data_IF_873230448023
#
_entry.id   IF_873230448023
#
_cell.length_a   1.000
_cell.length_b   1.000
_cell.length_c   1.000
_cell.angle_alpha   90.00
_cell.angle_beta   90.00
_cell.angle_gamma   90.00
#
_symmetry.space_group_name_H-M   'P 1'
#
loop_
_entity.id
_entity.type
_entity.pdbx_description
1 polymer ?
#
# COMPACT_ATOMS: atom_id res chain seq x y z
N UNK A 1 -39.07 46.21 -32.78
CA UNK A 1 -39.26 45.82 -31.43
C UNK A 1 -38.96 44.25 -31.77
N UNK A 2 -40.34 44.09 -32.43
CA UNK A 2 -40.01 42.21 -32.26
C UNK A 2 -38.81 41.23 -32.85
N UNK A 3 -37.66 41.91 -33.58
CA UNK A 3 -36.76 41.39 -34.09
C UNK A 3 -35.82 41.56 -32.67
N UNK A 4 -35.52 42.38 -31.99
CA UNK A 4 -34.41 42.70 -31.55
C UNK A 4 -34.83 41.82 -29.91
N UNK A 5 -36.35 41.63 -29.73
CA UNK A 5 -36.91 40.86 -28.69
C UNK A 5 -36.28 39.27 -28.72
N UNK A 6 -36.40 38.63 -30.25
CA UNK A 6 -35.94 37.66 -30.48
C UNK A 6 -34.54 37.07 -30.53
N UNK A 7 -33.67 38.11 -31.28
CA UNK A 7 -32.27 38.38 -31.22
C UNK A 7 -31.92 38.26 -29.28
N UNK A 8 -32.45 38.94 -28.90
CA UNK A 8 -32.16 38.88 -26.99
C UNK A 8 -32.64 37.98 -26.36
N UNK A 9 -33.59 37.25 -26.97
CA UNK A 9 -33.71 35.63 -26.38
C UNK A 9 -33.09 35.07 -26.47
N UNK A 10 -32.62 34.83 -27.98
CA UNK A 10 -31.67 33.75 -28.47
C UNK A 10 -30.32 34.03 -27.57
N UNK A 11 -29.94 35.03 -27.44
CA UNK A 11 -28.64 35.61 -26.55
C UNK A 11 -28.61 34.93 -25.57
N UNK A 12 -30.04 34.48 -24.97
CA UNK A 12 -29.83 34.13 -23.59
C UNK A 12 -29.81 32.33 -23.44
N UNK A 13 -29.51 31.85 -24.62
CA UNK A 13 -29.50 30.44 -24.75
C UNK A 13 -27.97 30.32 -23.46
N UNK A 14 -27.93 29.25 -23.27
CA UNK A 14 -26.31 28.43 -22.21
C UNK A 14 -26.15 29.58 -21.49
N UNK A 15 -26.85 30.73 -21.03
CA UNK A 15 -26.52 31.88 -20.21
C UNK A 15 -26.53 31.24 -18.69
N UNK A 16 -25.86 31.40 -17.97
CA UNK A 16 -25.65 30.87 -16.70
C UNK A 16 -25.93 32.14 -15.60
N UNK A 17 -25.57 33.26 -15.46
CA UNK A 17 -26.24 34.26 -14.49
C UNK A 17 -27.55 34.77 -15.11
N UNK A 18 -28.40 34.50 -13.94
CA UNK A 18 -29.57 35.33 -13.76
C UNK A 18 -30.34 36.11 -13.36
N UNK A 19 -29.18 37.24 -13.67
CA UNK A 19 -29.51 38.55 -14.13
C UNK A 19 -30.04 39.22 -15.37
N UNK A 20 -29.24 38.21 -16.53
CA UNK A 20 -29.62 38.44 -17.74
C UNK A 20 -30.98 37.96 -18.34
N UNK A 21 -31.61 37.17 -17.47
CA UNK A 21 -32.93 36.56 -17.68
C UNK A 21 -33.82 37.39 -16.87
N UNK A 22 -33.41 37.90 -15.87
CA UNK A 22 -34.41 39.09 -15.26
C UNK A 22 -34.24 40.46 -16.00
N UNK A 23 -32.90 41.05 -16.90
CA UNK A 23 -32.62 42.06 -17.91
C UNK A 23 -34.04 41.82 -18.77
N UNK A 24 -33.58 40.62 -19.43
CA UNK A 24 -35.02 40.30 -20.13
C UNK A 24 -36.16 40.53 -19.94
N UNK A 25 -36.53 40.37 -19.07
CA UNK A 25 -38.18 40.33 -18.27
C UNK A 25 -38.55 41.65 -17.94
N UNK A 26 -37.34 42.60 -17.65
CA UNK A 26 -38.08 44.09 -17.21
C UNK A 26 -38.05 44.25 -18.81
N UNK A 27 -36.97 44.25 -20.09
CA UNK A 27 -37.32 44.91 -20.48
C UNK A 27 -38.22 44.43 -21.60
N UNK A 28 -38.88 43.20 -21.73
CA UNK A 28 -39.60 42.61 -22.64
C UNK A 28 -40.94 41.86 -21.41
N UNK A 29 -41.62 42.87 -21.02
CA UNK A 29 -42.48 42.12 -20.09
C UNK A 29 -44.08 41.77 -20.61
N UNK A 30 -44.07 41.71 -21.55
CA UNK A 30 -45.35 41.37 -22.60
C UNK A 30 -44.93 40.25 -23.92
N UNK A 31 -43.78 39.79 -23.35
CA UNK A 31 -43.19 38.70 -24.45
C UNK A 31 -43.43 37.57 -24.02
N UNK A 32 -43.68 36.95 -25.18
CA UNK A 32 -44.75 35.42 -25.13
C UNK A 32 -43.59 34.59 -24.91
N UNK A 33 -42.46 35.05 -24.11
CA UNK A 33 -40.91 34.11 -23.62
C UNK A 33 -41.21 34.18 -22.33
N UNK A 34 -41.64 34.99 -21.77
CA UNK A 34 -41.98 35.47 -20.16
C UNK A 34 -41.83 34.16 -19.07
N UNK A 35 -42.68 33.26 -19.37
CA UNK A 35 -43.02 32.16 -18.32
C UNK A 35 -41.72 31.14 -18.67
N UNK A 36 -41.18 30.63 -19.55
CA UNK A 36 -40.08 29.91 -20.22
C UNK A 36 -38.76 31.32 -19.77
N UNK A 37 -38.41 31.88 -19.80
CA UNK A 37 -37.20 32.78 -18.96
C UNK A 37 -37.95 32.76 -17.61
N UNK A 38 -38.61 32.60 -16.99
CA UNK A 38 -38.91 32.89 -15.50
C UNK A 38 -38.41 31.55 -15.16
N UNK A 39 -39.04 30.15 -15.75
CA UNK A 39 -39.00 28.54 -15.33
C UNK A 39 -36.98 28.32 -15.32
N UNK A 40 -37.04 28.87 -16.78
CA UNK A 40 -35.25 28.70 -16.47
C UNK A 40 -34.58 29.51 -15.68
N UNK A 41 -34.72 30.60 -15.23
CA UNK A 41 -34.06 31.42 -14.23
C UNK A 41 -34.21 30.77 -12.92
N UNK A 42 -35.48 30.45 -12.60
CA UNK A 42 -35.42 29.81 -11.32
C UNK A 42 -35.29 28.78 -10.87
N UNK A 43 -35.20 27.49 -11.89
CA UNK A 43 -33.93 26.44 -12.66
C UNK A 43 -32.71 26.66 -12.04
N UNK A 44 -32.15 27.78 -12.93
CA UNK A 44 -31.11 28.09 -12.41
C UNK A 44 -30.46 28.57 -10.93
N UNK A 45 -31.33 29.49 -10.45
CA UNK A 45 -31.20 30.23 -9.00
C UNK A 45 -31.18 28.24 -8.29
N UNK A 46 -32.18 27.94 -8.56
CA UNK A 46 -32.19 26.02 -7.41
C UNK A 46 -30.94 25.74 -7.50
N UNK A 47 -30.49 25.50 -8.74
CA UNK A 47 -29.29 25.02 -9.04
C UNK A 47 -28.29 25.23 -8.16
N UNK A 48 -28.14 26.67 -8.34
CA UNK A 48 -27.12 27.85 -7.81
C UNK A 48 -27.05 27.25 -6.25
N UNK A 49 -28.19 27.30 -5.68
CA UNK A 49 -28.34 26.82 -4.01
C UNK A 49 -27.98 26.25 -3.63
N UNK A 50 -28.07 24.82 -4.47
CA UNK A 50 -28.10 23.03 -4.07
C UNK A 50 -26.36 23.32 -4.43
N UNK A 51 -25.74 24.20 -5.26
CA UNK A 51 -24.38 23.92 -5.35
C UNK A 51 -23.83 24.35 -4.11
N UNK A 52 -24.07 25.49 -3.96
CA UNK A 52 -23.92 26.26 -2.31
C UNK A 52 -23.59 25.29 -1.06
N UNK A 53 -25.11 24.56 -1.36
CA UNK A 53 -24.86 23.02 -0.67
C UNK A 53 -24.23 22.14 -0.33
N UNK A 54 -23.90 21.85 -1.49
CA UNK A 54 -23.04 20.82 -1.98
C UNK A 54 -21.66 21.02 -1.56
N UNK A 55 -21.03 22.21 -1.52
CA UNK A 55 -19.87 22.79 -1.40
C UNK A 55 -19.44 23.10 0.24
N UNK A 56 -20.59 23.26 0.74
CA UNK A 56 -20.21 22.82 2.44
C UNK A 56 -20.44 21.87 2.87
N UNK A 57 -21.17 20.78 2.32
CA UNK A 57 -20.88 19.25 2.84
C UNK A 57 -20.20 18.14 1.33
N UNK A 58 -19.20 18.28 1.00
CA UNK A 58 -18.94 17.69 -0.35
C UNK A 58 -18.47 16.35 0.74
N UNK A 59 -19.33 15.03 -0.41
CA UNK A 59 -18.69 13.80 0.03
C UNK A 59 -19.69 12.82 -1.36
N UNK A 60 -19.76 12.06 -1.75
CA UNK A 60 -19.55 11.19 -2.81
C UNK A 60 -21.38 10.94 -3.12
N UNK A 61 -21.76 11.07 -2.18
CA UNK A 61 -23.70 10.89 -2.20
C UNK A 61 -23.91 12.16 -2.69
N UNK A 62 -23.75 13.44 -1.64
CA UNK A 62 -24.04 14.48 -2.28
C UNK A 62 -23.89 15.13 -3.47
N UNK A 63 -22.52 14.56 -3.95
CA UNK A 63 -22.21 14.89 -5.08
C UNK A 63 -22.52 14.19 -6.37
N UNK A 64 -23.07 12.91 -6.06
CA UNK A 64 -23.94 11.60 -7.23
C UNK A 64 -25.27 12.46 -7.14
N UNK A 65 -26.03 12.68 -6.08
CA UNK A 65 -27.42 13.41 -6.16
C UNK A 65 -27.36 14.76 -6.69
N UNK A 66 -25.96 15.76 -7.03
CA UNK A 66 -26.90 16.94 -6.90
C UNK A 66 -26.38 15.90 -8.80
N UNK A 67 -24.71 15.60 -9.39
CA UNK A 67 -25.17 15.21 -11.24
C UNK A 67 -26.63 14.69 -11.85
N UNK A 68 -27.40 13.93 -10.53
CA UNK A 68 -28.31 12.76 -11.13
C UNK A 68 -29.45 14.03 -10.95
N UNK A 69 -30.12 14.84 -10.09
CA UNK A 69 -30.72 16.36 -10.47
C UNK A 69 -30.15 16.94 -11.58
N UNK A 70 -29.19 17.77 -11.77
CA UNK A 70 -28.92 18.25 -12.30
C UNK A 70 -27.61 17.66 -14.10
N UNK A 71 -28.47 16.77 -14.71
CA UNK A 71 -27.61 15.91 -15.62
C UNK A 71 -26.62 16.88 -16.59
N UNK A 72 -27.25 17.92 -17.09
CA UNK A 72 -26.45 19.13 -18.19
C UNK A 72 -26.12 20.42 -17.37
N UNK A 73 -25.58 20.28 -16.01
CA UNK A 73 -24.59 21.11 -15.36
C UNK A 73 -23.27 21.38 -15.85
N UNK A 74 -23.04 22.49 -16.21
CA UNK A 74 -21.81 23.43 -16.39
C UNK A 74 -21.08 23.21 -15.11
N UNK A 75 -21.29 22.57 -14.06
CA UNK A 75 -20.69 22.30 -13.05
C UNK A 75 -20.11 20.82 -12.98
N UNK A 76 -20.03 19.86 -14.31
CA UNK A 76 -20.38 18.11 -13.94
C UNK A 76 -18.70 18.16 -13.58
N UNK A 77 -17.58 19.29 -14.35
CA UNK A 77 -15.78 19.03 -14.31
C UNK A 77 -15.75 19.07 -12.83
N UNK A 78 -16.75 20.38 -11.97
CA UNK A 78 -15.82 20.28 -10.91
C UNK A 78 -16.98 19.34 -10.17
N UNK A 79 -17.92 18.53 -10.34
CA UNK A 79 -18.37 17.21 -9.50
C UNK A 79 -17.13 15.90 -9.68
N UNK A 80 -16.91 15.98 -10.89
CA UNK A 80 -15.81 14.81 -10.98
C UNK A 80 -14.57 15.25 -10.88
N UNK A 81 -13.99 16.47 -10.54
CA UNK A 81 -12.84 16.53 -9.45
C UNK A 81 -13.10 16.62 -8.23
N UNK A 82 -13.99 16.76 -7.71
CA UNK A 82 -14.60 16.51 -6.10
C UNK A 82 -14.24 14.56 -5.97
N UNK A 83 -15.06 13.87 -7.36
CA UNK A 83 -15.36 12.45 -7.10
C UNK A 83 -13.81 11.73 -7.09
N UNK A 84 -13.06 12.35 -7.78
CA UNK A 84 -11.60 12.04 -8.21
C UNK A 84 -10.69 12.24 -6.52
N UNK A 85 -10.90 13.13 -5.65
CA UNK A 85 -10.26 13.69 -4.76
C UNK A 85 -11.35 12.36 -3.55
N UNK A 86 -12.34 12.63 -3.90
CA UNK A 86 -13.11 11.54 -3.08
C UNK A 86 -12.08 10.12 -2.76
N UNK A 87 -12.54 9.84 -4.18
CA UNK A 87 -11.62 8.19 -4.58
C UNK A 87 -9.88 8.05 -4.29
N UNK A 88 -9.22 8.82 -4.46
CA UNK A 88 -7.94 8.87 -4.11
C UNK A 88 -7.93 8.70 -2.68
N UNK A 89 -8.48 9.53 -1.75
CA UNK A 89 -8.47 9.79 -0.37
C UNK A 89 -8.51 8.37 -0.06
N UNK A 90 -10.18 7.75 -0.62
CA UNK A 90 -11.09 6.34 -0.04
C UNK A 90 -9.21 5.34 -0.50
N UNK A 91 -9.11 5.87 -1.93
CA UNK A 91 -7.64 4.61 -1.93
C UNK A 91 -6.70 4.43 -1.27
N UNK A 92 -6.31 5.75 -0.63
CA UNK A 92 -4.86 5.74 0.43
C UNK A 92 -5.27 5.18 1.90
N UNK A 93 -6.56 5.47 2.02
CA UNK A 93 -7.17 5.22 3.24
C UNK A 93 -7.27 3.67 3.20
N UNK A 94 -7.70 2.87 2.43
CA UNK A 94 -7.32 1.59 2.07
C UNK A 94 -5.96 1.21 2.28
N UNK A 95 -5.13 1.99 1.38
CA UNK A 95 -3.73 1.85 1.32
C UNK A 95 -3.15 0.19 0.77
N UNK A 96 -4.34 -0.40 -0.03
CA UNK A 96 -3.73 -2.09 -0.73
C UNK A 96 -3.81 -1.34 -2.21
N UNK A 97 -3.22 -2.67 -3.30
CA UNK A 97 -2.78 -2.46 -4.28
C UNK A 97 -4.11 -2.42 -5.10
N UNK A 98 -5.09 -3.40 -4.50
CA UNK A 98 -6.55 -3.26 -4.89
C UNK A 98 -6.94 -1.95 -4.82
N UNK A 99 -7.22 -1.16 -4.06
CA UNK A 99 -7.90 -0.16 -3.65
C UNK A 99 -7.34 0.76 -5.05
N UNK A 100 -5.57 1.21 -5.02
CA UNK A 100 -5.02 1.78 -5.87
C UNK A 100 -5.27 1.71 -7.45
N UNK A 101 -5.44 0.61 -7.75
CA UNK A 101 -6.03 -0.18 -9.09
C UNK A 101 -7.31 0.45 -9.58
N UNK A 102 -7.85 0.38 -8.91
CA UNK A 102 -9.34 0.40 -8.81
C UNK A 102 -9.64 1.70 -9.11
N UNK A 103 -9.19 2.83 -7.84
CA UNK A 103 -8.89 4.30 -8.60
C UNK A 103 -8.63 4.70 -9.46
N UNK A 104 -6.91 3.66 -10.15
CA UNK A 104 -6.68 4.43 -11.96
C UNK A 104 -7.57 3.81 -12.88
N UNK A 105 -8.50 2.41 -12.99
CA UNK A 105 -9.23 2.56 -13.13
C UNK A 105 -10.77 2.88 -13.79
N UNK A 106 -11.49 4.09 -12.12
CA UNK A 106 -12.28 4.85 -12.26
C UNK A 106 -12.17 6.31 -12.83
N UNK A 107 -10.33 6.30 -12.54
CA UNK A 107 -10.13 7.64 -12.70
C UNK A 107 -8.97 7.91 -13.95
N UNK A 108 -8.85 7.25 -15.06
CA UNK A 108 -7.80 7.02 -16.01
C UNK A 108 -7.07 8.44 -16.10
N UNK A 109 -8.16 9.46 -16.31
CA UNK A 109 -7.34 11.04 -16.26
C UNK A 109 -7.51 11.93 -15.40
N UNK A 110 -7.60 11.11 -14.46
CA UNK A 110 -7.90 11.53 -12.74
C UNK A 110 -6.81 12.88 -12.26
N UNK A 111 -6.67 13.48 -11.52
CA UNK A 111 -5.85 14.82 -10.73
C UNK A 111 -4.28 13.81 -10.37
N UNK A 112 -4.43 12.97 -9.69
CA UNK A 112 -3.81 11.87 -9.20
C UNK A 112 -3.55 10.51 -9.29
N UNK A 113 -3.50 10.30 -11.05
CA UNK A 113 -2.82 9.33 -12.06
C UNK A 113 -1.06 9.23 -11.42
N UNK A 114 -0.72 9.92 -11.50
CA UNK A 114 0.63 9.87 -11.74
C UNK A 114 1.03 9.43 -9.87
N UNK A 115 0.67 9.91 -9.08
CA UNK A 115 0.91 9.59 -7.56
C UNK A 115 0.14 7.90 -7.18
N UNK A 116 -0.67 7.68 -7.60
CA UNK A 116 -1.20 6.47 -8.21
C UNK A 116 -0.62 5.14 -8.23
N UNK A 117 0.31 5.85 -9.73
CA UNK A 117 1.07 5.10 -10.35
C UNK A 117 2.63 4.68 -9.11
N UNK A 118 3.12 5.61 -8.96
CA UNK A 118 4.17 5.65 -7.83
C UNK A 118 3.65 4.75 -6.80
N UNK A 119 2.86 4.93 -5.80
CA UNK A 119 1.98 4.14 -5.17
C UNK A 119 1.77 2.64 -4.88
N UNK A 120 1.56 2.68 -6.54
CA UNK A 120 1.46 1.46 -7.09
C UNK A 120 2.40 0.45 -7.12
N UNK A 121 3.72 0.64 -7.55
CA UNK A 121 4.74 0.60 -7.53
C UNK A 121 5.59 0.34 -6.55
N UNK A 122 5.64 0.94 -5.75
CA UNK A 122 6.04 1.34 -4.51
C UNK A 122 5.08 -0.24 -3.20
N UNK A 123 4.17 -0.34 -3.15
CA UNK A 123 3.68 -1.36 -3.20
C UNK A 123 4.00 -2.58 -3.45
N UNK A 124 4.26 -2.94 -5.14
CA UNK A 124 4.40 -3.77 -5.65
C UNK A 124 5.74 -4.12 -5.31
N UNK A 125 6.99 -3.38 -4.99
CA UNK A 125 8.08 -3.52 -4.67
C UNK A 125 8.27 -4.21 -3.41
N UNK A 126 7.21 -3.84 -2.52
CA UNK A 126 7.05 -4.28 -1.42
C UNK A 126 6.81 -5.60 -0.82
N UNK A 127 6.44 -5.92 -1.51
CA UNK A 127 6.00 -7.60 -2.16
C UNK A 127 7.24 -8.62 -1.90
N UNK A 128 7.29 -9.57 -1.63
CA UNK A 128 8.49 -10.45 -0.84
C UNK A 128 7.38 -11.79 -2.32
N UNK A 129 8.75 -11.79 -3.13
CA UNK A 129 8.59 -12.88 -4.24
C UNK A 129 8.77 -14.20 -4.04
N UNK A 130 7.88 -15.28 -4.55
CA UNK A 130 7.92 -17.09 -4.13
C UNK A 130 9.31 -17.06 -4.62
N UNK A 131 10.67 -16.43 -5.28
CA UNK A 131 11.57 -16.87 -5.71
C UNK A 131 12.60 -16.21 -4.50
N UNK A 132 12.05 -14.74 -3.94
CA UNK A 132 13.36 -14.10 -2.82
C UNK A 132 13.14 -15.17 -1.55
N UNK A 133 11.48 -15.60 -1.46
CA UNK A 133 10.90 -16.81 -0.36
C UNK A 133 11.70 -17.98 -0.11
N UNK A 134 12.05 -18.49 -1.50
CA UNK A 134 13.15 -19.72 -1.57
C UNK A 134 14.03 -19.12 -1.41
N UNK A 135 14.45 -18.51 -2.11
CA UNK A 135 16.11 -18.18 -1.79
C UNK A 135 16.31 -17.58 0.10
N UNK A 136 15.68 -17.26 0.36
CA UNK A 136 15.78 -16.35 2.00
C UNK A 136 15.60 -18.18 2.66
N UNK A 137 14.58 -18.77 2.43
CA UNK A 137 14.82 -20.14 2.90
C UNK A 137 15.87 -21.15 3.23
N UNK A 138 16.56 -21.74 2.03
CA UNK A 138 17.43 -21.70 1.49
C UNK A 138 18.77 -21.09 2.52
N UNK A 139 19.11 -20.14 2.53
CA UNK A 139 20.31 -19.48 3.20
C UNK A 139 19.89 -19.69 4.27
N UNK A 140 18.63 -19.83 5.30
CA UNK A 140 18.48 -19.99 6.54
C UNK A 140 18.41 -21.86 6.45
N UNK A 141 18.14 -22.44 5.68
CA UNK A 141 18.55 -24.46 5.50
C UNK A 141 19.95 -24.32 5.57
N UNK A 142 20.81 -23.86 4.93
CA UNK A 142 22.06 -24.01 5.15
C UNK A 142 22.93 -23.41 6.04
N UNK A 143 22.21 -22.03 6.68
CA UNK A 143 23.00 -21.81 8.22
C UNK A 143 22.93 -22.86 9.03
N UNK A 144 21.77 -23.48 9.14
CA UNK A 144 21.47 -24.11 10.52
C UNK A 144 21.80 -25.37 10.54
N UNK A 145 22.05 -26.14 9.07
CA UNK A 145 22.47 -27.48 8.84
C UNK A 145 24.02 -27.51 8.90
N UNK A 146 24.89 -26.48 8.48
CA UNK A 146 26.21 -26.43 8.05
C UNK A 146 27.20 -25.67 8.99
N UNK A 147 26.39 -24.32 9.34
CA UNK A 147 27.25 -23.26 10.44
C UNK A 147 26.92 -24.06 11.87
N UNK A 148 25.64 -24.00 11.89
CA UNK A 148 25.33 -24.79 13.65
C UNK A 148 25.34 -26.10 14.05
N UNK A 149 24.81 -26.98 12.60
CA UNK A 149 24.66 -28.42 12.38
C UNK A 149 26.18 -28.72 12.44
N UNK A 150 26.40 -28.27 11.48
CA UNK A 150 27.93 -28.77 10.84
C UNK A 150 29.18 -28.16 11.17
N UNK A 151 28.96 -26.97 12.08
CA UNK A 151 30.24 -26.42 12.51
C UNK A 151 31.13 -25.81 11.61
N UNK A 152 31.04 -25.45 10.31
CA UNK A 152 31.60 -25.07 9.62
C UNK A 152 31.79 -23.69 9.46
N UNK A 153 32.86 -23.63 9.64
CA UNK A 153 33.52 -22.08 9.72
C UNK A 153 33.26 -21.34 8.55
N UNK A 154 33.51 -22.27 7.17
CA UNK A 154 33.96 -21.33 6.02
C UNK A 154 32.14 -21.18 5.60
N UNK A 155 31.67 -22.49 5.93
CA UNK A 155 29.83 -21.55 5.61
C UNK A 155 29.78 -20.91 6.57
N UNK A 156 29.86 -20.26 7.94
CA UNK A 156 29.36 -19.39 8.34
C UNK A 156 30.04 -18.18 8.21
N UNK A 157 31.89 -17.91 7.71
CA UNK A 157 32.01 -16.79 6.66
C UNK A 157 31.10 -16.15 5.87
N UNK A 158 30.76 -17.21 4.91
CA UNK A 158 30.11 -17.54 3.53
C UNK A 158 28.58 -16.65 4.00
N UNK A 159 28.37 -16.99 5.16
CA UNK A 159 26.42 -16.71 5.55
C UNK A 159 26.44 -15.67 6.22
N UNK A 160 27.81 -14.78 6.72
CA UNK A 160 27.22 -13.83 7.81
C UNK A 160 27.76 -12.81 6.80
N UNK A 161 27.99 -11.42 6.87
CA UNK A 161 28.68 -9.95 6.88
C UNK A 161 29.75 -10.27 7.73
N UNK A 162 31.01 -9.16 7.76
CA UNK A 162 32.21 -9.43 8.72
C UNK A 162 31.87 -10.00 10.38
N UNK A 163 30.66 -9.11 10.56
CA UNK A 163 29.90 -9.37 11.87
C UNK A 163 28.21 -9.38 11.42
N UNK A 164 28.23 -10.08 12.36
CA UNK A 164 26.29 -9.96 12.87
C UNK A 164 25.89 -9.10 13.72
N UNK A 165 24.60 -7.63 13.57
CA UNK A 165 24.74 -6.57 14.47
C UNK A 165 24.12 -7.75 16.00
N UNK A 166 23.57 -8.85 16.01
CA UNK A 166 23.01 -10.06 17.23
C UNK A 166 23.33 -11.27 16.22
N UNK A 167 23.82 -12.20 17.62
CA UNK A 167 23.37 -13.76 17.16
C UNK A 167 23.37 -13.93 18.32
N UNK A 168 21.85 -14.33 18.51
CA UNK A 168 21.12 -14.91 20.05
C UNK A 168 21.88 -14.14 21.14
N UNK A 169 21.59 -12.58 21.24
CA UNK A 169 22.40 -11.71 22.37
C UNK A 169 23.63 -11.25 22.27
N UNK A 170 24.73 -12.06 21.80
CA UNK A 170 25.70 -11.04 21.48
C UNK A 170 25.50 -10.79 20.30
N UNK A 171 26.48 -9.07 20.79
CA UNK A 171 26.58 -8.27 19.59
C UNK A 171 27.64 -8.28 19.28
N UNK A 172 27.71 -8.01 17.77
CA UNK A 172 28.62 -7.80 16.38
C UNK A 172 29.46 -9.41 16.80
N UNK A 173 29.08 -10.30 16.38
CA UNK A 173 29.67 -11.98 16.59
C UNK A 173 29.79 -12.04 15.25
N UNK A 174 31.08 -12.36 14.64
CA UNK A 174 31.79 -12.84 13.88
C UNK A 174 31.68 -14.47 13.88
N UNK A 175 32.34 -14.90 12.41
CA UNK A 175 32.11 -16.27 12.16
C UNK A 175 32.35 -17.11 13.15
N UNK A 176 33.51 -17.05 13.95
CA UNK A 176 34.34 -17.89 15.16
C UNK A 176 33.31 -17.84 16.45
N UNK A 177 32.28 -16.81 16.98
CA UNK A 177 31.54 -16.53 17.98
C UNK A 177 30.41 -17.47 17.36
N UNK A 178 30.44 -17.76 16.30
CA UNK A 178 29.18 -18.03 15.93
C UNK A 178 29.32 -19.87 15.81
N UNK A 179 30.79 -20.14 16.22
CA UNK A 179 30.58 -21.88 15.98
C UNK A 179 31.26 -22.15 17.57
N UNK A 180 31.70 -21.08 18.06
CA UNK A 180 31.89 -21.78 19.63
C UNK A 180 30.58 -21.07 20.13
N UNK A 181 29.15 -21.35 19.82
CA UNK A 181 28.40 -21.32 20.39
C UNK A 181 27.65 -22.53 19.61
N UNK A 182 28.00 -22.89 17.88
CA UNK A 182 27.47 -24.18 18.02
C UNK A 182 28.19 -25.53 18.62
N UNK A 183 29.47 -24.90 18.94
CA UNK A 183 29.81 -26.21 19.92
C UNK A 183 29.89 -26.64 21.13
N UNK A 184 29.66 -25.42 21.95
CA UNK A 184 28.89 -25.36 23.23
C UNK A 184 27.46 -26.68 23.27
N UNK A 185 26.78 -26.32 21.75
CA UNK A 185 25.33 -26.99 21.65
C UNK A 185 25.33 -28.36 21.47
N UNK A 186 26.94 -29.20 21.06
CA UNK A 186 27.69 -30.28 21.23
C UNK A 186 27.96 -30.90 22.45
N UNK A 187 27.51 -31.05 23.37
CA UNK A 187 27.63 -31.44 24.65
C UNK A 187 28.07 -32.47 24.64
N UNK A 188 28.85 -33.79 25.58
CA UNK A 188 29.46 -35.12 25.61
C UNK A 188 28.64 -36.11 24.88
N UNK A 189 27.35 -36.02 25.29
CA UNK A 189 26.97 -37.02 24.55
C UNK A 189 25.91 -36.59 23.32
N UNK A 190 25.69 -35.74 23.15
CA UNK A 190 25.46 -35.27 21.78
C UNK A 190 26.18 -35.86 20.34
N UNK A 191 25.69 -36.89 19.62
CA UNK A 191 26.72 -37.14 18.36
C UNK A 191 26.12 -36.65 17.32
N UNK A 192 25.10 -36.03 16.86
CA UNK A 192 24.43 -34.65 15.82
C UNK A 192 23.56 -34.16 16.15
N UNK A 193 23.21 -33.27 15.29
CA UNK A 193 22.45 -32.09 15.49
C UNK A 193 21.80 -32.07 13.70
N UNK A 194 20.31 -32.33 14.00
CA UNK A 194 19.48 -32.06 12.38
C UNK A 194 18.51 -30.75 12.95
N UNK A 195 18.42 -29.81 11.79
CA UNK A 195 17.61 -28.44 11.69
C UNK A 195 16.63 -28.63 10.59
N UNK A 196 15.26 -28.52 10.75
CA UNK A 196 14.37 -28.09 9.74
C UNK A 196 13.26 -26.97 10.14
N UNK A 197 13.20 -26.45 8.68
CA UNK A 197 12.39 -25.02 9.24
C UNK A 197 10.97 -25.43 9.26
N UNK A 198 10.14 -24.66 9.78
CA UNK A 198 8.60 -25.08 9.63
C UNK A 198 8.23 -24.51 8.01
N UNK A 199 6.83 -25.29 7.64
CA UNK A 199 6.27 -24.60 6.60
C UNK A 199 6.13 -23.27 5.99
N UNK A 200 5.59 -22.56 7.34
CA UNK A 200 4.71 -21.62 7.47
C UNK A 200 6.37 -20.44 7.84
N UNK A 201 6.41 -19.46 7.15
CA UNK A 201 7.61 -18.82 7.03
C UNK A 201 7.07 -17.50 6.80
N UNK A 202 7.32 -16.50 7.60
CA UNK A 202 6.48 -14.44 7.03
C UNK A 202 7.77 -14.00 7.23
N UNK A 203 7.80 -13.82 6.01
CA UNK A 203 9.22 -12.79 5.15
C UNK A 203 8.54 -11.46 4.85
N UNK A 204 8.89 -10.22 5.28
CA UNK A 204 8.59 -8.54 4.82
C UNK A 204 9.95 -8.13 4.56
N UNK A 205 9.74 -7.26 3.42
CA UNK A 205 11.02 -6.24 3.00
C UNK A 205 11.34 -5.05 3.99
N UNK A 206 12.25 -4.85 4.67
CA UNK A 206 12.21 -3.98 5.22
C UNK A 206 13.96 -3.43 4.89
N UNK A 207 13.67 -1.88 5.45
CA UNK A 207 15.13 -0.80 5.71
C UNK A 207 15.54 -1.50 6.89
N UNK A 208 16.97 -2.15 6.52
CA UNK A 208 18.22 -2.68 6.96
C UNK A 208 19.08 -1.07 7.94
N UNK A 209 19.73 -1.39 9.08
CA UNK A 209 20.44 -0.46 10.07
C UNK A 209 21.57 0.48 9.02
N UNK A 210 21.94 -0.01 7.86
CA UNK A 210 22.81 0.28 6.98
C UNK A 210 21.83 1.22 5.86
N UNK A 211 20.46 1.67 5.67
CA UNK A 211 19.98 1.91 4.98
C UNK A 211 19.39 1.42 3.92
N UNK A 212 19.82 -0.11 3.74
CA UNK A 212 19.70 -0.70 2.53
C UNK A 212 18.50 -1.40 2.68
N UNK A 213 17.72 -2.12 1.70
CA UNK A 213 16.74 -2.86 1.51
C UNK A 213 17.18 -4.51 1.97
N UNK A 214 16.84 -5.30 3.01
CA UNK A 214 16.43 -6.21 3.40
C UNK A 214 15.25 -7.18 3.92
N UNK A 215 15.32 -8.04 4.02
CA UNK A 215 14.24 -9.16 4.99
C UNK A 215 14.05 -9.16 6.33
N UNK A 216 13.01 -9.31 6.71
CA UNK A 216 12.67 -9.40 8.16
C UNK A 216 11.86 -11.07 8.29
N UNK A 217 12.39 -12.17 8.72
CA UNK A 217 12.15 -13.18 8.67
C UNK A 217 11.42 -13.76 10.03
N UNK A 218 10.49 -14.21 9.93
CA UNK A 218 10.23 -14.94 11.47
C UNK A 218 9.73 -16.69 10.78
N UNK A 219 10.25 -17.43 11.27
CA UNK A 219 10.12 -19.10 10.98
C UNK A 219 10.12 -20.12 12.54
N UNK A 220 9.63 -20.90 12.35
CA UNK A 220 10.24 -22.31 13.36
C UNK A 220 11.15 -23.37 12.80
N UNK A 221 11.86 -23.15 14.21
CA UNK A 221 13.11 -24.18 13.62
C UNK A 221 12.38 -25.75 14.55
N UNK A 222 12.73 -26.81 14.11
CA UNK A 222 12.60 -27.79 14.65
C UNK A 222 13.66 -28.48 14.76
N UNK A 223 14.71 -28.60 16.06
CA UNK A 223 15.86 -29.54 16.16
C UNK A 223 15.55 -30.88 16.61
N UNK A 224 16.78 -31.70 16.17
CA UNK A 224 16.43 -32.75 16.11
C UNK A 224 17.80 -33.73 16.88
N UNK A 225 17.83 -34.07 18.00
CA UNK A 225 19.38 -34.36 18.60
C UNK A 225 19.38 -35.78 18.34
N UNK A 226 20.48 -36.44 17.80
CA UNK A 226 20.97 -37.37 17.98
C UNK A 226 22.30 -37.70 19.15
N UNK A 227 21.74 -38.55 20.49
CA UNK A 227 22.22 -38.82 21.53
C UNK A 227 22.74 -39.88 21.58
N UNK A 228 23.80 -39.68 22.62
CA UNK A 228 24.40 -41.30 23.20
C UNK A 228 23.67 -42.22 24.41
N UNK A 229 23.03 -41.07 24.64
CA UNK A 229 21.84 -41.36 26.25
C UNK A 229 20.70 -40.99 25.70
N UNK A 230 19.65 -42.10 25.19
CA UNK A 230 18.14 -42.06 24.99
C UNK A 230 17.16 -41.57 25.95
N UNK A 231 17.81 -41.39 27.09
CA UNK A 231 17.02 -41.12 28.36
C UNK A 231 16.66 -39.61 27.84
N UNK A 232 17.76 -38.75 27.82
CA UNK A 232 17.51 -37.44 27.38
C UNK A 232 16.96 -36.39 25.99
N UNK A 233 16.17 -35.61 26.09
CA UNK A 233 15.43 -35.07 24.92
C UNK A 233 15.86 -35.01 23.91
N UNK A 234 15.41 -35.80 22.82
CA UNK A 234 16.29 -35.87 21.17
C UNK A 234 15.29 -34.57 20.63
N UNK A 235 14.59 -33.66 20.96
CA UNK A 235 13.82 -32.40 19.90
C UNK A 235 14.25 -31.11 20.69
N UNK A 236 14.23 -30.16 20.31
CA UNK A 236 13.54 -29.00 20.69
C UNK A 236 12.54 -28.33 19.19
N UNK A 237 12.05 -27.00 19.87
CA UNK A 237 11.24 -26.51 18.71
C UNK A 237 11.25 -25.08 19.23
N UNK A 238 11.93 -23.46 18.23
CA UNK A 238 12.45 -22.67 18.25
C UNK A 238 11.64 -21.74 17.82
N UNK A 239 11.22 -20.51 17.89
CA UNK A 239 11.41 -19.53 17.02
C UNK A 239 12.15 -18.76 16.67
N UNK A 240 12.96 -18.60 15.19
CA UNK A 240 13.48 -17.61 14.78
C UNK A 240 13.06 -16.18 14.13
N UNK A 241 13.57 -15.26 14.72
CA UNK A 241 14.30 -13.94 13.75
C UNK A 241 14.95 -13.68 13.30
N UNK A 242 15.28 -13.48 12.28
CA UNK A 242 16.65 -13.00 11.25
C UNK A 242 16.01 -11.45 10.72
N UNK A 243 17.11 -11.25 10.13
CA UNK A 243 17.47 -10.48 9.42
C UNK A 243 18.71 -10.86 8.10
N UNK A 244 17.94 -10.61 7.07
CA UNK A 244 18.83 -11.01 5.48
C UNK A 244 19.20 -9.86 4.45
N UNK A 245 20.19 -9.06 4.47
CA UNK A 245 20.20 -8.71 3.72
C UNK A 245 20.42 -9.02 1.96
N UNK A 246 20.12 -8.04 0.85
CA UNK A 246 20.16 -8.72 -0.32
C UNK A 246 21.07 -9.27 -1.61
N UNK A 247 22.44 -9.51 -0.27
CA UNK A 247 23.40 -10.36 -0.63
C UNK A 247 23.24 -12.17 0.17
N UNK A 248 21.87 -12.11 0.09
CA UNK A 248 21.41 -13.29 1.15
C UNK A 248 22.57 -13.75 2.86
N UNK A 249 23.20 -12.31 2.99
CA UNK A 249 23.77 -12.62 4.53
C UNK A 249 22.33 -12.14 5.67
N UNK A 250 22.95 -13.05 6.97
CA UNK A 250 22.52 -12.71 7.66
C UNK A 250 22.72 -11.93 8.99
N UNK A 251 22.71 -10.61 9.10
CA UNK A 251 23.18 -9.75 9.43
C UNK A 251 22.47 -9.90 11.09
N UNK A 252 21.37 -10.11 11.46
CA UNK A 252 20.75 -10.36 12.98
C UNK A 252 19.94 -11.59 12.93
N UNK A 253 20.29 -12.28 13.84
CA UNK A 253 19.55 -13.75 14.04
C UNK A 253 19.24 -13.82 16.40
N UNK A 254 17.97 -14.18 16.38
CA UNK A 254 17.41 -14.24 17.72
C UNK A 254 16.73 -15.75 17.48
N UNK A 255 17.23 -16.52 18.50
CA UNK A 255 16.72 -18.23 18.94
C UNK A 255 15.54 -17.46 20.17
N UNK A 256 14.28 -18.10 20.02
CA UNK A 256 13.67 -17.96 21.35
C UNK A 256 13.14 -19.26 21.60
#
# INVERSE_FOLDING_TARGET
MQQREQADYERLEGVTNPEFYQQFLIDYPRSKHCDEINERMQALLLETEDWKKLQKSVNRKNVSSFLQKYPNTLRQRACEDMLDSIDWADALAIGNEEAITDYLHRHPSGRFVDDAAERKNALLLSKVTPEEKAMIRGTLESFFSKVIGGQDLEAAKAAIPDTMINFCGKQNADAEAIIEYAKEKMAKDVIGLHYALGQKMDVRKETLPDSNTGFSVEVSVHETISRSDTNMPSSNHYRVNALINQEQKIVKLIIF
#
